data_IF_294152256969
#
_entry.id   IF_294152256969
#
_cell.length_a   1.000
_cell.length_b   1.000
_cell.length_c   1.000
_cell.angle_alpha   90.00
_cell.angle_beta   90.00
_cell.angle_gamma   90.00
#
_symmetry.space_group_name_H-M   'P 1'
#
loop_
_entity.id
_entity.type
_entity.pdbx_description
1 polymer ?
#
# COMPACT_ATOMS: atom_id res chain seq x y z
N UNK A 1 -22.94 17.71 -23.38
CA UNK A 1 -22.37 16.80 -22.12
C UNK A 1 -21.05 17.76 -21.64
N UNK A 2 -21.34 19.15 -20.80
CA UNK A 2 -19.64 20.02 -20.53
C UNK A 2 -19.04 19.04 -19.67
N UNK A 3 -17.58 18.39 -20.08
CA UNK A 3 -16.98 18.08 -19.25
C UNK A 3 -16.42 19.03 -18.37
N UNK A 4 -16.89 19.19 -17.07
CA UNK A 4 -16.33 20.10 -15.77
C UNK A 4 -15.17 19.73 -15.93
N UNK A 5 -14.10 20.87 -15.79
CA UNK A 5 -12.65 20.54 -15.67
C UNK A 5 -12.33 20.26 -14.33
N UNK A 6 -12.17 19.52 -13.97
CA UNK A 6 -12.10 18.82 -12.24
C UNK A 6 -10.98 19.58 -11.56
N UNK A 7 -9.82 20.42 -12.19
CA UNK A 7 -9.04 20.56 -11.57
C UNK A 7 -8.73 22.26 -11.63
N UNK A 8 -9.97 23.20 -11.13
CA UNK A 8 -9.45 24.91 -11.43
C UNK A 8 -9.10 25.46 -12.78
N UNK A 9 -9.49 26.59 -12.94
CA UNK A 9 -9.56 27.43 -14.22
C UNK A 9 -8.19 27.74 -14.65
N UNK A 10 -7.29 28.15 -13.88
CA UNK A 10 -5.62 28.40 -14.38
C UNK A 10 -5.63 27.27 -14.44
N UNK A 11 -3.93 27.11 -15.35
CA UNK A 11 -3.06 26.17 -15.45
C UNK A 11 -2.04 26.40 -14.00
N UNK A 12 -1.86 27.51 -12.80
CA UNK A 12 -1.54 26.69 -11.58
C UNK A 12 -2.19 26.54 -10.86
N UNK A 13 -3.84 26.14 -10.79
CA UNK A 13 -4.78 25.43 -9.48
C UNK A 13 -4.03 24.18 -10.74
N UNK A 14 -4.77 23.86 -11.58
CA UNK A 14 -4.88 22.24 -12.63
C UNK A 14 -3.15 21.89 -12.31
N UNK A 15 -2.20 22.50 -11.76
CA UNK A 15 -0.53 21.83 -11.69
C UNK A 15 -0.77 21.40 -10.13
N UNK A 16 -1.70 22.54 -9.37
CA UNK A 16 -1.75 22.08 -7.81
C UNK A 16 -2.28 21.72 -7.54
N UNK A 17 -3.54 21.01 -7.94
CA UNK A 17 -4.49 19.70 -8.14
C UNK A 17 -4.01 18.56 -8.56
N UNK A 18 -3.15 18.61 -9.40
CA UNK A 18 -2.57 17.28 -9.80
C UNK A 18 -1.78 16.54 -9.08
N UNK A 19 -0.87 17.54 -8.50
CA UNK A 19 -0.19 16.98 -7.40
C UNK A 19 -0.35 16.81 -6.44
N UNK A 20 -1.85 16.77 -6.31
CA UNK A 20 -2.78 15.94 -4.85
C UNK A 20 -2.43 14.68 -5.07
N UNK A 21 -2.37 13.93 -4.13
CA UNK A 21 -2.56 12.42 -4.22
C UNK A 21 -3.90 12.45 -4.14
N UNK A 22 -4.65 11.15 -5.05
CA UNK A 22 -5.69 10.60 -5.41
C UNK A 22 -6.11 8.84 -5.17
N UNK A 23 -7.13 8.76 -4.45
CA UNK A 23 -8.06 7.28 -4.75
C UNK A 23 -8.93 7.73 -5.13
N UNK A 24 -9.39 6.91 -6.37
CA UNK A 24 -10.48 6.03 -7.18
C UNK A 24 -11.49 5.66 -6.95
N UNK A 25 -12.40 5.32 -6.72
CA UNK A 25 -13.12 3.61 -6.61
C UNK A 25 -14.03 3.62 -7.90
N UNK A 26 -14.23 2.13 -8.94
CA UNK A 26 -14.73 2.50 -9.50
C UNK A 26 -15.48 0.92 -9.53
N UNK A 27 -16.82 0.63 -10.66
CA UNK A 27 -17.04 -0.54 -10.61
C UNK A 27 -17.43 -0.81 -12.31
N UNK A 28 -16.87 -2.06 -12.63
CA UNK A 28 -17.14 -2.61 -14.24
C UNK A 28 -18.08 -4.01 -13.62
N UNK A 29 -18.08 -4.44 -14.61
CA UNK A 29 -19.34 -5.45 -15.44
C UNK A 29 -20.44 -5.14 -14.62
N UNK A 30 -21.25 -4.73 -14.54
CA UNK A 30 -22.90 -4.55 -13.91
C UNK A 30 -22.53 -4.29 -12.14
N UNK A 31 -20.98 -4.12 -11.51
CA UNK A 31 -20.66 -4.59 -9.89
C UNK A 31 -20.07 -5.59 -9.70
N UNK A 32 -19.95 -6.43 -10.61
CA UNK A 32 -19.22 -7.88 -10.88
C UNK A 32 -17.95 -7.56 -9.95
N UNK A 33 -17.23 -6.38 -10.72
CA UNK A 33 -15.49 -5.86 -10.14
C UNK A 33 -15.46 -4.53 -9.37
N UNK A 34 -14.70 -4.96 -8.43
CA UNK A 34 -14.42 -3.28 -7.97
C UNK A 34 -13.06 -3.28 -8.32
N UNK A 35 -13.19 -1.74 -8.68
CA UNK A 35 -11.24 -1.31 -8.92
C UNK A 35 -11.04 -0.01 -8.46
N UNK A 36 -9.71 -0.24 -7.59
CA UNK A 36 -9.46 1.07 -6.92
C UNK A 36 -7.94 1.59 -7.85
N UNK A 37 -8.11 2.48 -8.33
CA UNK A 37 -6.66 3.38 -8.60
C UNK A 37 -5.77 4.73 -7.38
N UNK A 38 -4.84 4.58 -7.21
CA UNK A 38 -4.49 5.81 -6.20
C UNK A 38 -2.96 6.37 -6.89
N UNK A 39 -3.29 7.51 -7.11
CA UNK A 39 -1.97 8.12 -7.11
C UNK A 39 -1.38 8.74 -5.67
N UNK A 40 -0.21 8.12 -5.25
CA UNK A 40 0.41 8.67 -3.84
C UNK A 40 1.58 8.71 -4.37
N UNK A 41 1.82 9.73 -4.96
CA UNK A 41 3.27 10.45 -5.26
C UNK A 41 3.81 11.28 -4.02
N UNK A 42 3.02 12.00 -3.71
CA UNK A 42 3.71 12.94 -2.48
C UNK A 42 3.27 12.12 -1.20
N UNK A 43 2.48 11.32 -0.71
CA UNK A 43 2.74 10.79 0.57
C UNK A 43 3.76 9.90 0.69
N UNK A 44 4.28 8.84 -0.50
CA UNK A 44 5.29 8.39 -1.02
C UNK A 44 6.82 9.53 -0.64
N UNK A 45 6.59 10.45 -1.15
CA UNK A 45 7.75 11.57 -0.98
C UNK A 45 7.99 12.01 0.84
N UNK A 46 6.55 12.47 1.11
CA UNK A 46 6.72 12.87 2.32
C UNK A 46 7.06 11.68 3.37
N UNK A 47 6.44 10.43 3.03
CA UNK A 47 7.30 9.21 3.82
C UNK A 47 8.72 9.49 3.94
N UNK A 48 9.42 9.25 2.75
CA UNK A 48 10.95 9.66 2.24
C UNK A 48 11.31 10.57 3.29
N UNK A 49 10.55 11.71 3.25
CA UNK A 49 11.25 12.84 3.68
C UNK A 49 11.42 12.59 5.53
N UNK A 50 10.24 12.33 6.16
CA UNK A 50 10.16 12.01 7.35
C UNK A 50 11.05 10.78 7.98
N UNK A 51 11.32 10.29 7.23
CA UNK A 51 12.30 9.09 7.79
C UNK A 51 13.45 8.99 6.94
N UNK A 52 13.73 9.72 6.46
CA UNK A 52 15.40 9.78 5.61
C UNK A 52 15.74 8.79 4.98
N UNK A 53 14.48 7.60 4.22
CA UNK A 53 14.88 7.12 3.25
C UNK A 53 15.77 7.09 2.10
N UNK A 54 16.56 5.94 1.97
CA UNK A 54 17.67 5.74 0.87
C UNK A 54 16.41 5.15 -0.83
N UNK A 55 17.35 4.96 -1.46
CA UNK A 55 15.99 4.68 -2.96
C UNK A 55 15.51 3.20 -2.36
N UNK A 56 16.53 2.24 -2.06
CA UNK A 56 15.83 1.03 -1.70
C UNK A 56 14.80 0.65 -0.95
N UNK A 57 14.82 1.22 0.48
CA UNK A 57 14.12 1.40 1.80
C UNK A 57 12.48 2.27 1.13
N UNK A 58 12.40 3.48 -0.01
CA UNK A 58 11.71 4.17 -0.03
C UNK A 58 11.04 3.19 -1.29
N UNK A 59 11.79 2.72 -1.87
CA UNK A 59 10.62 1.64 -2.66
C UNK A 59 9.84 0.34 -2.15
N UNK A 60 10.40 0.10 -1.31
CA UNK A 60 10.01 -0.98 -0.06
C UNK A 60 9.01 -0.80 0.22
N UNK A 61 9.41 0.64 1.47
CA UNK A 61 8.02 1.10 1.98
C UNK A 61 7.09 1.47 1.25
N UNK A 62 7.40 2.52 0.48
CA UNK A 62 6.32 3.29 -0.63
C UNK A 62 5.39 1.99 -1.62
N UNK A 63 5.93 1.15 -1.46
CA UNK A 63 5.34 -0.10 -2.21
C UNK A 63 3.94 -0.34 -1.55
N UNK A 64 4.75 -0.42 -0.05
CA UNK A 64 3.77 -1.00 0.85
C UNK A 64 2.32 0.43 1.34
N UNK A 65 2.47 1.30 1.37
CA UNK A 65 2.04 2.19 1.69
C UNK A 65 1.15 2.58 0.68
N UNK A 66 1.55 2.42 -0.86
CA UNK A 66 0.45 2.26 -1.27
C UNK A 66 -0.69 1.10 -1.86
N UNK A 67 0.19 -0.08 -1.63
CA UNK A 67 -1.17 -1.38 -0.83
C UNK A 67 -1.81 -0.92 0.24
N UNK A 68 -0.92 -0.73 1.28
CA UNK A 68 -2.07 -0.10 2.43
C UNK A 68 -3.23 0.97 1.83
N UNK A 69 -3.10 1.63 1.26
CA UNK A 69 -3.73 3.25 0.52
C UNK A 69 -4.94 2.07 -0.19
N UNK A 70 -4.43 1.43 -1.06
CA UNK A 70 -5.73 0.84 -2.25
C UNK A 70 -6.60 0.20 -1.22
N UNK A 71 -6.36 -0.83 -0.18
CA UNK A 71 -6.75 -1.71 0.80
C UNK A 71 -7.64 -0.87 1.65
N UNK A 72 -7.36 0.42 1.86
CA UNK A 72 -8.12 1.36 2.50
C UNK A 72 -9.46 1.70 2.10
N UNK A 73 -9.15 1.33 0.58
CA UNK A 73 -10.70 2.07 0.21
C UNK A 73 -11.88 1.22 0.15
N UNK A 74 -11.57 -0.21 0.59
CA UNK A 74 -12.81 -1.21 1.56
C UNK A 74 -12.80 -0.60 2.69
N UNK A 75 -12.41 0.19 3.60
CA UNK A 75 -12.58 0.95 5.11
C UNK A 75 -13.51 1.68 4.86
N UNK A 76 -14.80 1.78 6.02
CA UNK A 76 -15.72 2.53 6.58
C UNK A 76 -15.38 3.42 7.69
N UNK A 77 -16.12 4.10 8.09
CA UNK A 77 -16.09 5.07 9.25
C UNK A 77 -14.78 5.36 9.84
N UNK A 78 -14.63 4.82 11.34
CA UNK A 78 -13.37 4.96 12.00
C UNK A 78 -12.36 3.28 12.04
N UNK A 79 -12.68 2.34 10.48
CA UNK A 79 -12.09 0.86 10.35
C UNK A 79 -10.61 1.80 9.86
N UNK A 80 -9.83 0.54 10.77
CA UNK A 80 -8.21 0.75 10.03
C UNK A 80 -7.99 -0.59 9.86
N UNK A 81 -6.74 -0.69 9.22
CA UNK A 81 -6.13 -1.76 8.21
C UNK A 81 -4.50 -1.46 9.23
N UNK A 82 -3.79 -2.16 9.66
CA UNK A 82 -2.60 -2.97 9.32
C UNK A 82 -1.78 -3.85 8.65
N UNK A 83 -0.85 -3.55 7.86
CA UNK A 83 -0.25 -4.91 7.22
C UNK A 83 1.18 -5.29 7.56
N UNK A 84 1.42 -6.19 7.82
CA UNK A 84 2.73 -6.34 8.29
C UNK A 84 3.31 -7.45 7.91
N UNK A 85 4.53 -7.23 7.67
CA UNK A 85 5.33 -7.95 6.34
C UNK A 85 6.48 -8.89 7.68
N UNK A 86 6.73 -9.82 8.21
CA UNK A 86 7.65 -10.19 8.92
C UNK A 86 8.84 -11.28 8.30
N UNK A 87 10.24 -11.22 7.82
CA UNK A 87 10.67 -11.97 7.03
C UNK A 87 12.06 -11.84 7.59
N UNK A 88 12.16 -12.72 7.28
CA UNK A 88 13.95 -13.35 7.36
C UNK A 88 15.38 -12.92 6.76
N UNK A 89 14.94 -11.76 5.19
CA UNK A 89 15.58 -11.23 4.40
C UNK A 89 16.08 -9.95 4.98
N UNK A 90 16.94 -8.73 4.17
CA UNK A 90 17.62 -7.82 4.65
C UNK A 90 16.60 -6.85 5.19
N UNK A 91 15.25 -6.69 4.92
CA UNK A 91 14.48 -5.86 5.25
C UNK A 91 13.95 -6.08 6.72
N UNK A 92 13.90 -7.65 6.85
CA UNK A 92 13.59 -7.75 8.68
C UNK A 92 12.09 -7.91 8.35
N UNK A 93 11.37 -6.49 8.22
CA UNK A 93 9.44 -6.43 8.14
C UNK A 93 9.63 -4.87 8.06
N UNK A 94 8.48 -4.72 7.88
CA UNK A 94 7.38 -3.46 7.85
C UNK A 94 6.42 -3.52 8.36
N UNK A 95 5.84 -2.10 9.16
CA UNK A 95 4.24 -1.90 9.78
C UNK A 95 4.12 -0.96 8.60
N UNK A 96 2.98 -1.14 8.27
CA UNK A 96 2.06 0.14 7.74
C UNK A 96 0.99 0.37 7.97
N UNK A 97 -0.29 0.72 8.28
CA UNK A 97 -1.41 1.35 8.54
C UNK A 97 -2.43 2.14 7.57
N UNK A 98 -3.34 2.08 7.53
CA UNK A 98 -3.88 3.10 6.48
C UNK A 98 -5.24 3.07 7.47
N UNK A 99 -6.38 4.08 7.62
CA UNK A 99 -7.46 4.46 7.90
C UNK A 99 -8.80 4.72 6.59
N UNK A 100 -9.83 4.74 6.88
CA UNK A 100 -10.58 4.69 6.35
C UNK A 100 -10.63 6.51 4.69
N UNK A 101 -10.28 7.30 5.83
CA UNK A 101 -9.67 8.75 4.68
C UNK A 101 -8.78 8.41 3.84
N UNK A 102 -7.78 7.31 3.89
CA UNK A 102 -6.63 7.05 3.34
C UNK A 102 -5.36 7.76 3.83
N UNK A 103 -5.43 8.23 5.38
CA UNK A 103 -4.33 8.33 5.37
C UNK A 103 -3.52 7.01 5.85
N UNK A 104 -1.88 7.11 5.56
CA UNK A 104 -1.27 6.13 5.74
C UNK A 104 0.39 6.02 6.82
N UNK A 105 0.58 5.74 7.53
CA UNK A 105 1.48 5.88 8.08
C UNK A 105 2.31 4.33 8.42
N UNK A 106 3.43 4.33 8.63
CA UNK A 106 4.57 2.84 8.93
C UNK A 106 5.54 3.25 9.01
N UNK A 107 6.39 1.82 9.22
CA UNK A 107 7.92 2.29 9.07
C UNK A 107 8.71 1.01 8.47
N UNK A 108 10.18 0.61 8.08
CA UNK A 108 10.92 -0.18 8.35
C UNK A 108 11.23 -0.92 9.35
N UNK A 109 11.46 -2.18 9.44
CA UNK A 109 12.15 -2.87 11.14
C UNK A 109 13.67 -2.82 10.81
N UNK A 110 14.35 -2.78 9.52
CA UNK A 110 15.73 -2.26 9.44
C UNK A 110 15.83 -1.21 8.52
N UNK A 111 16.81 -0.07 8.93
CA UNK A 111 16.70 0.91 8.07
C UNK A 111 18.58 1.08 8.74
N UNK A 112 19.66 1.63 7.89
CA UNK A 112 19.61 1.30 6.51
C UNK A 112 19.41 -0.22 6.02
N UNK A 113 18.53 -0.59 4.79
CA UNK A 113 18.69 -2.42 4.69
C UNK A 113 20.33 -2.50 4.09
N UNK A 114 21.00 -3.33 4.20
CA UNK A 114 21.95 -3.77 4.24
C UNK A 114 22.13 -4.69 2.71
N UNK A 115 22.80 -3.85 1.85
CA UNK A 115 23.07 -4.36 0.69
C UNK A 115 24.19 -4.83 0.31
N UNK A 116 24.85 -6.21 -0.21
CA UNK A 116 26.04 -6.39 -0.49
C UNK A 116 26.25 -5.93 -2.29
N UNK A 117 25.90 -5.76 -2.48
CA UNK A 117 25.51 -5.46 -4.18
C UNK A 117 24.79 -3.87 -4.52
N UNK A 118 25.03 -2.69 -5.55
CA UNK A 118 23.78 -1.74 -5.97
C UNK A 118 22.76 -2.39 -6.95
N UNK A 119 21.58 -2.23 -6.67
CA UNK A 119 20.50 -2.44 -7.53
C UNK A 119 20.86 -2.28 -8.70
N UNK A 120 20.72 -3.61 -9.60
CA UNK A 120 20.47 -3.48 -11.27
C UNK A 120 19.03 -3.26 -11.58
N UNK A 121 18.03 -3.70 -10.80
CA UNK A 121 16.67 -3.59 -10.79
C UNK A 121 15.60 -3.47 -9.85
N UNK A 122 14.82 -3.37 -10.66
CA UNK A 122 13.72 -3.20 -9.04
C UNK A 122 12.77 -4.36 -8.96
N UNK A 123 12.91 -5.43 -8.87
CA UNK A 123 13.05 -6.43 -8.36
C UNK A 123 13.70 -6.23 -6.86
N UNK A 124 12.53 -6.30 -6.01
CA UNK A 124 13.13 -6.64 -4.35
C UNK A 124 12.59 -7.85 -3.89
N UNK A 125 12.32 -9.05 -4.39
CA UNK A 125 12.24 -10.33 -3.83
C UNK A 125 13.04 -10.97 -3.26
N UNK A 126 14.45 -10.71 -3.86
CA UNK A 126 15.87 -10.73 -2.45
C UNK A 126 15.85 -10.62 -1.46
N UNK A 127 15.47 -9.46 -1.23
CA UNK A 127 15.58 -8.35 0.34
C UNK A 127 14.64 -8.89 1.35
N UNK A 128 13.24 -9.70 0.95
CA UNK A 128 12.17 -10.80 1.93
C UNK A 128 12.20 -11.43 2.25
N UNK A 129 13.23 -12.61 1.57
CA UNK A 129 13.00 -14.26 1.98
C UNK A 129 12.04 -14.62 2.20
N UNK A 130 12.08 -15.91 3.47
CA UNK A 130 11.34 -16.63 3.91
C UNK A 130 10.45 -15.60 4.96
N UNK A 131 9.41 -15.54 4.94
CA UNK A 131 8.58 -14.68 6.10
C UNK A 131 6.48 -15.06 5.86
N UNK A 132 6.27 -14.04 6.74
CA UNK A 132 4.92 -14.07 7.12
C UNK A 132 4.61 -12.19 6.48
N UNK A 133 2.99 -12.21 5.43
CA UNK A 133 1.96 -10.98 5.75
C UNK A 133 0.80 -11.25 6.86
N UNK A 134 0.62 -10.60 7.34
CA UNK A 134 -0.39 -10.69 8.37
C UNK A 134 -1.12 -9.42 7.83
N UNK A 135 -2.63 -9.05 8.17
CA UNK A 135 -3.10 -8.18 7.79
C UNK A 135 -4.57 -8.17 9.34
N UNK A 136 -4.33 -6.87 9.54
CA UNK A 136 -5.08 -7.03 10.85
C UNK A 136 -6.15 -5.63 10.81
N UNK A 137 -7.55 -6.23 10.33
CA UNK A 137 -8.71 -5.24 10.59
C UNK A 137 -8.81 -4.69 11.66
N UNK A 138 -9.32 -3.51 12.16
CA UNK A 138 -10.02 -3.19 12.96
C UNK A 138 -11.08 -2.33 13.03
N UNK A 139 -12.63 -3.03 12.90
CA UNK A 139 -13.41 -2.48 13.06
C UNK A 139 -14.47 -1.65 13.63
N UNK A 140 -14.90 -0.52 13.75
CA UNK A 140 -15.54 -0.10 14.68
C UNK A 140 -16.59 -0.26 15.37
N UNK A 141 -17.53 -1.41 14.65
CA UNK A 141 -18.14 -2.57 15.28
C UNK A 141 -18.07 -3.75 15.92
N UNK A 142 -16.71 -4.20 15.69
CA UNK A 142 -16.37 -5.23 15.92
C UNK A 142 -15.62 -5.18 17.41
N UNK A 143 -15.67 -6.11 18.73
CA UNK A 143 -14.87 -6.09 19.43
C UNK A 143 -13.86 -6.28 19.49
N UNK A 144 -12.85 -6.96 18.68
CA UNK A 144 -12.13 -7.70 18.90
C UNK A 144 -11.42 -7.21 17.10
N UNK A 145 -10.09 -7.39 16.69
CA UNK A 145 -9.82 -7.13 15.40
C UNK A 145 -9.32 -8.35 14.53
N UNK A 146 -10.00 -8.54 13.58
CA UNK A 146 -9.49 -9.38 13.23
C UNK A 146 -7.86 -9.81 11.79
N UNK A 147 -7.16 -10.59 12.30
CA UNK A 147 -5.89 -10.58 11.73
C UNK A 147 -5.95 -12.30 11.03
N UNK A 148 -5.66 -11.80 9.53
CA UNK A 148 -5.19 -13.00 8.50
C UNK A 148 -3.63 -13.26 8.51
N UNK A 149 -3.19 -14.10 8.79
CA UNK A 149 -2.13 -14.23 8.22
C UNK A 149 -1.55 -15.37 6.87
N UNK A 150 -0.71 -14.95 5.88
CA UNK A 150 -0.23 -15.90 5.19
C UNK A 150 1.38 -15.97 4.84
N UNK A 151 1.80 -16.90 4.59
CA UNK A 151 3.10 -17.06 3.77
C UNK A 151 3.45 -16.16 2.91
N UNK A 152 4.40 -15.44 2.96
CA UNK A 152 5.06 -14.82 1.85
C UNK A 152 5.75 -15.75 0.67
N UNK A 153 5.00 -16.03 -0.72
CA UNK A 153 5.00 -16.25 -1.33
C UNK A 153 5.70 -15.95 -3.02
N UNK A 154 5.87 -14.28 -2.85
CA UNK A 154 6.52 -13.73 -3.73
C UNK A 154 7.94 -13.49 -3.72
N UNK A 155 7.50 -12.74 -2.23
CA UNK A 155 8.92 -11.72 -1.54
C UNK A 155 8.41 -9.86 -2.50
N UNK A 156 7.02 -9.44 -2.71
CA UNK A 156 6.96 -9.05 -3.86
C UNK A 156 5.50 -8.21 -3.05
N UNK A 157 5.55 -6.85 -2.43
CA UNK A 157 3.82 -6.53 -1.96
C UNK A 157 3.20 -6.82 -2.84
N UNK A 158 2.99 -6.09 -3.90
CA UNK A 158 1.67 -6.53 -4.63
C UNK A 158 1.36 -7.73 -5.20
N UNK A 159 1.88 -8.64 -5.06
CA UNK A 159 1.55 -10.49 -5.57
C UNK A 159 1.14 -10.90 -3.98
N UNK A 160 2.21 -10.46 -3.12
CA UNK A 160 1.84 -11.10 -1.63
C UNK A 160 0.57 -10.49 -1.39
N UNK A 161 -0.08 -9.10 -1.34
CA UNK A 161 -1.47 -8.66 -1.39
C UNK A 161 -2.65 -9.43 -1.60
N UNK A 162 -2.25 -9.89 -3.32
CA UNK A 162 -2.99 -10.44 -4.23
C UNK A 162 -3.01 -11.52 -3.14
N UNK A 163 -2.37 -12.47 -3.37
CA UNK A 163 -2.05 -13.72 -2.83
C UNK A 163 -2.79 -13.94 -1.18
N UNK A 164 -2.79 -12.91 -0.37
CA UNK A 164 -4.05 -12.65 0.96
C UNK A 164 -4.77 -12.69 0.49
N UNK A 165 -5.42 -11.88 -0.27
CA UNK A 165 -7.02 -11.59 -0.92
C UNK A 165 -7.34 -12.91 -1.37
N UNK A 166 -6.53 -13.67 -2.00
CA UNK A 166 -7.32 -14.88 -2.79
C UNK A 166 -7.14 -16.03 -1.64
N UNK A 167 -6.41 -15.97 -0.79
CA UNK A 167 -6.44 -17.61 0.16
C UNK A 167 -6.73 -17.00 1.75
N UNK A 168 -7.23 -15.62 2.46
CA UNK A 168 -7.54 -15.49 3.64
C UNK A 168 -8.35 -15.02 3.35
N UNK A 169 -8.87 -13.96 2.78
CA UNK A 169 -10.24 -13.41 2.46
C UNK A 169 -11.03 -14.16 1.39
N UNK A 170 -10.52 -14.81 0.67
CA UNK A 170 -11.91 -15.82 -0.18
C UNK A 170 -12.24 -14.85 -1.31
N UNK A 171 -11.36 -14.09 -1.73
CA UNK A 171 -11.88 -12.67 -3.22
C UNK A 171 -10.32 -12.46 -4.11
N UNK A 172 -10.64 -13.38 -4.83
CA UNK A 172 -9.67 -13.25 -5.92
C UNK A 172 -9.53 -11.48 -6.74
N UNK A 173 -8.22 -11.39 -5.97
CA UNK A 173 -7.64 -10.01 -6.34
C UNK A 173 -6.22 -10.07 -7.33
N UNK A 174 -6.11 -8.57 -8.16
CA UNK A 174 -5.01 -8.45 -8.43
C UNK A 174 -4.16 -6.68 -8.26
N UNK A 175 -3.21 -6.62 -7.94
CA UNK A 175 -2.26 -5.77 -7.39
C UNK A 175 -1.37 -5.40 -8.12
N UNK A 176 -1.32 -3.92 -9.10
CA UNK A 176 -0.11 -3.68 -9.92
C UNK A 176 0.72 -2.41 -9.81
#
# INVERSE_FOLDING_TARGET
MQKKKPYGKTLKEQLKAGARDRLHKFMLADGAVRGVIMNGTRMVNEMRANHELGILETLVLGRAYLGAGLMSAGLKSNDRIAIQFDCSGPIKGLVVEANAFGEVRGYLKNVPIQIDKPLDNFDLSPFFGAGFLSVTKHLEDAKHPFTGKVMLKYGNVAQDLANYYLTSEQIPSAFT
#
